data_IF_941731160450
#
_entry.id   IF_941731160450
#
_cell.length_a   1.000
_cell.length_b   1.000
_cell.length_c   1.000
_cell.angle_alpha   90.00
_cell.angle_beta   90.00
_cell.angle_gamma   90.00
#
_symmetry.space_group_name_H-M   'P 1'
#
loop_
_entity.id
_entity.type
_entity.pdbx_description
1 polymer ?
#
# COMPACT_ATOMS: atom_id res chain seq x y z
N UNK A 1 -46.21 -27.01 -9.58
CA UNK A 1 -45.24 -27.99 -8.28
C UNK A 1 -44.12 -28.64 -9.45
N UNK A 2 -43.24 -29.06 -9.88
CA UNK A 2 -42.26 -29.69 -10.20
C UNK A 2 -40.99 -29.93 -9.19
N UNK A 3 -41.21 -31.15 -8.31
CA UNK A 3 -39.95 -31.42 -7.53
C UNK A 3 -38.72 -31.27 -8.39
N UNK A 4 -37.97 -30.64 -7.63
CA UNK A 4 -36.61 -31.14 -8.21
C UNK A 4 -36.21 -32.05 -6.88
N UNK A 5 -35.51 -33.70 -7.66
CA UNK A 5 -35.39 -34.74 -6.69
C UNK A 5 -34.40 -34.19 -6.24
N UNK A 6 -33.75 -34.66 -4.71
CA UNK A 6 -33.07 -34.03 -3.84
C UNK A 6 -31.66 -35.67 -4.29
N UNK A 7 -31.12 -35.31 -5.39
CA UNK A 7 -30.39 -36.37 -6.17
C UNK A 7 -29.17 -36.00 -6.88
N UNK A 8 -28.74 -34.49 -6.77
CA UNK A 8 -27.77 -33.52 -7.67
C UNK A 8 -26.91 -33.35 -6.53
N UNK A 9 -27.22 -33.08 -5.23
CA UNK A 9 -26.49 -32.27 -4.95
C UNK A 9 -24.85 -33.06 -4.43
N UNK A 10 -24.42 -33.49 -4.78
CA UNK A 10 -22.95 -34.70 -4.63
C UNK A 10 -22.25 -34.59 -6.34
N UNK A 11 -22.66 -34.12 -7.11
CA UNK A 11 -21.67 -34.05 -8.04
C UNK A 11 -21.02 -32.87 -8.52
N UNK A 12 -19.55 -32.89 -7.47
CA UNK A 12 -19.07 -32.04 -7.72
C UNK A 12 -18.41 -31.29 -9.18
N UNK A 13 -19.64 -30.45 -9.89
CA UNK A 13 -19.42 -30.31 -11.33
C UNK A 13 -18.06 -30.18 -12.19
N UNK A 14 -16.89 -29.76 -11.19
CA UNK A 14 -15.44 -29.08 -11.33
C UNK A 14 -14.72 -30.45 -11.34
N UNK A 15 -14.65 -31.55 -10.77
CA UNK A 15 -14.17 -32.66 -11.14
C UNK A 15 -14.43 -32.92 -12.81
N UNK A 16 -15.28 -32.48 -13.42
CA UNK A 16 -15.20 -32.95 -14.81
C UNK A 16 -14.45 -32.39 -15.87
N UNK A 17 -13.45 -31.27 -15.14
CA UNK A 17 -12.73 -30.35 -15.80
C UNK A 17 -11.58 -30.77 -15.07
N UNK A 18 -10.22 -31.10 -16.09
CA UNK A 18 -8.71 -31.26 -15.79
C UNK A 18 -8.68 -29.88 -15.93
N UNK A 19 -8.37 -28.90 -14.49
CA UNK A 19 -8.09 -27.99 -14.49
C UNK A 19 -6.41 -27.99 -14.82
N UNK A 20 -5.82 -28.45 -14.33
CA UNK A 20 -4.19 -28.81 -14.51
C UNK A 20 -3.64 -29.26 -15.97
N UNK A 21 -4.64 -29.15 -17.19
CA UNK A 21 -4.42 -28.82 -18.39
C UNK A 21 -4.80 -27.89 -19.34
N UNK A 22 -3.94 -27.06 -19.50
CA UNK A 22 -4.23 -25.73 -20.72
C UNK A 22 -4.34 -26.51 -21.76
N UNK A 23 -5.69 -25.21 -22.08
CA UNK A 23 -6.68 -25.62 -23.74
C UNK A 23 -7.67 -25.46 -23.47
N UNK A 24 -8.58 -25.42 -24.63
CA UNK A 24 -9.89 -25.90 -24.95
C UNK A 24 -10.81 -27.23 -25.07
N UNK A 25 -11.42 -27.51 -23.74
CA UNK A 25 -12.02 -28.85 -23.67
C UNK A 25 -13.20 -28.51 -24.27
N UNK A 26 -14.14 -29.19 -25.25
CA UNK A 26 -15.16 -29.32 -25.41
C UNK A 26 -16.18 -30.36 -24.87
N UNK A 27 -17.12 -29.87 -24.17
CA UNK A 27 -18.34 -30.95 -23.60
C UNK A 27 -19.83 -30.85 -24.59
N UNK A 28 -19.86 -32.17 -25.03
CA UNK A 28 -21.37 -32.65 -25.18
C UNK A 28 -22.30 -33.05 -24.41
N UNK A 29 -23.31 -32.84 -24.12
CA UNK A 29 -24.59 -32.83 -23.54
C UNK A 29 -25.95 -32.40 -23.79
N UNK A 30 -27.04 -32.16 -22.99
CA UNK A 30 -27.94 -31.49 -23.43
C UNK A 30 -27.78 -30.13 -24.05
N UNK A 31 -26.80 -29.42 -23.75
CA UNK A 31 -26.08 -28.32 -24.61
C UNK A 31 -24.40 -28.34 -25.00
N UNK A 32 -24.26 -28.08 -25.92
CA UNK A 32 -22.98 -27.75 -26.30
C UNK A 32 -22.46 -26.63 -25.63
N UNK A 33 -20.92 -27.01 -24.74
CA UNK A 33 -20.24 -25.80 -24.05
C UNK A 33 -18.79 -26.04 -24.18
N UNK A 34 -17.92 -24.85 -24.40
CA UNK A 34 -16.56 -25.05 -24.27
C UNK A 34 -15.98 -24.94 -22.54
N UNK A 35 -14.29 -25.28 -22.10
CA UNK A 35 -14.34 -25.04 -21.11
C UNK A 35 -12.39 -24.09 -21.94
N UNK A 36 -12.19 -23.24 -21.26
CA UNK A 36 -10.60 -22.68 -21.90
C UNK A 36 -9.63 -22.85 -20.27
N UNK A 37 -8.62 -24.02 -20.15
CA UNK A 37 -7.94 -23.29 -19.36
C UNK A 37 -7.03 -22.85 -19.59
N UNK A 38 -6.71 -21.56 -18.96
CA UNK A 38 -5.47 -20.80 -19.24
C UNK A 38 -3.83 -21.24 -18.24
N UNK A 39 -2.81 -20.76 -19.02
CA UNK A 39 -1.75 -20.26 -17.70
C UNK A 39 -2.36 -18.94 -17.34
N UNK A 40 -2.39 -19.19 -16.02
CA UNK A 40 -2.59 -17.95 -14.88
C UNK A 40 -1.93 -16.76 -15.33
N UNK A 41 -0.36 -17.04 -15.32
CA UNK A 41 0.57 -16.06 -15.38
C UNK A 41 0.73 -15.17 -16.50
N UNK A 42 0.77 -15.75 -17.74
CA UNK A 42 1.13 -15.67 -19.10
C UNK A 42 0.94 -14.03 -19.63
N UNK A 43 -0.47 -13.92 -20.05
CA UNK A 43 -0.71 -12.83 -20.06
C UNK A 43 -0.35 -11.63 -19.29
N UNK A 44 -0.52 -11.88 -17.64
CA UNK A 44 0.13 -11.07 -17.14
C UNK A 44 1.56 -10.34 -17.58
N UNK A 45 2.96 -11.13 -17.62
CA UNK A 45 3.57 -10.97 -17.66
C UNK A 45 4.38 -10.80 -19.23
N UNK A 46 3.37 -11.16 -20.29
CA UNK A 46 3.42 -10.26 -21.54
C UNK A 46 3.21 -8.41 -21.77
N UNK A 47 2.09 -8.35 -20.43
CA UNK A 47 2.07 -7.01 -19.96
C UNK A 47 3.56 -6.37 -19.13
N UNK A 48 3.13 -7.03 -18.62
CA UNK A 48 4.82 -6.53 -17.71
C UNK A 48 5.78 -6.41 -18.31
N UNK A 49 6.19 -6.87 -19.27
CA UNK A 49 7.14 -6.94 -20.34
C UNK A 49 7.33 -5.76 -21.73
N UNK A 50 6.16 -5.81 -21.80
CA UNK A 50 5.87 -3.85 -22.07
C UNK A 50 5.73 -2.70 -21.61
N UNK A 51 6.06 -3.26 -20.03
CA UNK A 51 5.92 -2.03 -19.39
C UNK A 51 7.73 -1.39 -19.15
N UNK A 52 8.46 -2.69 -18.29
CA UNK A 52 9.36 -2.89 -18.02
C UNK A 52 10.88 -3.13 -18.73
N UNK A 53 11.81 -2.62 -18.62
CA UNK A 53 13.18 -3.29 -19.14
C UNK A 53 13.70 -4.23 -18.00
N UNK A 54 13.37 -5.58 -18.50
CA UNK A 54 13.90 -6.68 -18.04
C UNK A 54 14.97 -7.21 -18.52
N UNK A 55 15.49 -6.35 -18.91
CA UNK A 55 17.26 -6.91 -19.59
C UNK A 55 18.16 -6.21 -18.89
N UNK A 56 17.25 -4.77 -18.31
CA UNK A 56 18.51 -4.47 -17.09
C UNK A 56 18.18 -4.29 -15.57
N UNK A 57 17.10 -5.11 -15.21
CA UNK A 57 16.34 -5.89 -14.36
C UNK A 57 17.59 -7.36 -14.17
N UNK A 58 17.46 -7.96 -15.21
CA UNK A 58 18.28 -9.09 -15.21
C UNK A 58 19.79 -9.08 -15.02
N UNK A 59 20.32 -7.68 -15.57
CA UNK A 59 21.90 -7.39 -14.81
C UNK A 59 22.02 -6.74 -13.67
N UNK A 60 20.85 -6.09 -12.95
CA UNK A 60 20.98 -6.05 -11.20
C UNK A 60 21.03 -7.45 -10.52
N UNK A 61 20.46 -8.20 -11.26
CA UNK A 61 20.36 -9.81 -10.49
C UNK A 61 21.32 -10.63 -10.31
N UNK A 62 22.16 -10.41 -11.69
CA UNK A 62 23.53 -10.65 -12.31
C UNK A 62 24.53 -10.27 -11.40
N UNK A 63 24.05 -9.50 -10.43
CA UNK A 63 25.80 -8.49 -9.60
C UNK A 63 25.54 -9.57 -8.46
N UNK A 64 27.16 -9.71 -8.31
CA UNK A 64 27.16 -10.62 -6.79
C UNK A 64 26.85 -9.95 -5.67
N UNK A 65 27.07 -8.45 -6.01
CA UNK A 65 26.93 -7.76 -4.43
C UNK A 65 25.27 -7.73 -4.50
N UNK A 66 24.34 -7.69 -5.05
CA UNK A 66 22.72 -7.83 -5.09
C UNK A 66 22.03 -8.83 -4.84
N UNK A 67 21.28 -9.07 -3.84
CA UNK A 67 20.74 -10.40 -3.27
C UNK A 67 18.83 -9.68 -2.81
N UNK A 68 17.93 -10.67 -3.57
CA UNK A 68 16.81 -10.52 -3.20
C UNK A 68 16.16 -11.67 -2.20
N UNK A 69 14.82 -11.29 -1.82
CA UNK A 69 13.95 -12.12 -1.06
C UNK A 69 12.82 -11.72 -0.85
N UNK A 70 11.68 -12.59 -1.73
CA UNK A 70 10.27 -12.26 -2.14
C UNK A 70 9.68 -13.02 -0.95
N UNK A 71 8.63 -12.88 -0.63
CA UNK A 71 7.77 -13.67 0.50
C UNK A 71 5.87 -13.82 -0.10
N UNK A 72 5.94 -15.08 -0.71
CA UNK A 72 4.46 -15.31 -1.28
C UNK A 72 3.14 -15.06 -0.22
N UNK A 73 3.98 -15.38 0.93
CA UNK A 73 2.57 -15.72 2.27
C UNK A 73 1.77 -17.05 2.23
N UNK A 74 2.67 -17.73 1.59
CA UNK A 74 2.13 -18.81 0.79
C UNK A 74 0.60 -18.74 -0.09
N UNK A 75 0.25 -17.67 -0.65
CA UNK A 75 -0.62 -16.86 -1.38
C UNK A 75 -0.40 -17.33 -2.48
N UNK A 76 -1.38 -16.71 -3.45
CA UNK A 76 -1.82 -16.89 -5.18
C UNK A 76 -0.48 -16.47 -5.70
N UNK A 77 0.07 -15.44 -5.09
CA UNK A 77 1.35 -15.00 -6.28
C UNK A 77 2.46 -15.85 -5.91
N UNK A 78 2.66 -17.13 -5.27
CA UNK A 78 3.56 -18.24 -5.53
C UNK A 78 4.07 -18.73 -6.36
N UNK A 79 3.04 -19.24 -7.49
CA UNK A 79 3.30 -19.16 -8.87
C UNK A 79 4.36 -18.11 -10.00
N UNK A 80 3.35 -16.89 -9.75
CA UNK A 80 3.63 -15.71 -10.04
C UNK A 80 5.33 -15.18 -10.11
N UNK A 81 5.65 -15.54 -8.62
CA UNK A 81 6.72 -15.12 -8.12
C UNK A 81 7.99 -15.96 -8.24
N UNK A 82 7.65 -17.37 -9.05
CA UNK A 82 8.55 -18.21 -9.18
C UNK A 82 8.79 -18.51 -10.73
N UNK A 83 8.19 -17.68 -11.68
CA UNK A 83 8.08 -17.29 -12.66
C UNK A 83 8.67 -16.42 -13.20
N UNK A 84 8.36 -15.23 -12.34
CA UNK A 84 9.43 -13.95 -12.74
C UNK A 84 10.41 -13.86 -12.20
N UNK A 85 10.66 -14.02 -10.73
CA UNK A 85 11.80 -13.79 -10.10
C UNK A 85 13.23 -15.07 -10.49
N UNK A 86 12.10 -16.10 -10.83
CA UNK A 86 13.25 -17.14 -10.90
C UNK A 86 13.88 -17.43 -12.11
N UNK A 87 12.32 -17.81 -13.09
CA UNK A 87 12.41 -18.20 -14.91
C UNK A 87 13.02 -16.97 -15.42
N UNK A 88 12.21 -15.53 -15.34
CA UNK A 88 12.41 -15.08 -16.01
C UNK A 88 13.74 -14.14 -15.85
N UNK A 89 13.64 -13.45 -13.88
CA UNK A 89 14.50 -12.42 -14.23
C UNK A 89 16.00 -13.29 -13.52
N UNK A 90 16.27 -14.31 -13.57
CA UNK A 90 17.54 -14.94 -13.16
C UNK A 90 17.71 -15.32 -11.57
N UNK A 91 16.91 -14.97 -10.71
CA UNK A 91 17.15 -14.85 -9.22
C UNK A 91 17.25 -16.58 -8.86
N UNK A 92 18.42 -16.60 -7.68
CA UNK A 92 18.46 -18.20 -7.55
C UNK A 92 16.74 -18.77 -6.45
N UNK A 93 16.80 -19.91 -6.61
CA UNK A 93 15.28 -20.76 -6.14
C UNK A 93 15.18 -20.19 -4.53
N UNK A 94 16.29 -19.73 -3.63
CA UNK A 94 16.05 -19.60 -2.37
C UNK A 94 15.92 -17.80 -1.93
N UNK A 95 15.41 -16.90 -3.43
CA UNK A 95 15.08 -15.56 -3.64
C UNK A 95 13.45 -15.54 -3.21
N UNK A 96 12.65 -17.01 -3.23
CA UNK A 96 11.51 -17.22 -3.07
C UNK A 96 11.18 -17.89 -1.84
N UNK A 97 10.66 -17.24 -0.77
CA UNK A 97 9.85 -18.22 0.40
C UNK A 97 8.31 -18.09 0.37
N UNK A 98 7.90 -19.27 1.44
CA UNK A 98 6.40 -19.55 1.14
C UNK A 98 5.88 -19.52 -0.62
N UNK A 99 6.39 -20.24 -1.51
CA UNK A 99 5.96 -19.88 -2.85
C UNK A 99 4.92 -20.82 -3.45
N UNK A 100 4.49 -21.64 -2.26
CA UNK A 100 3.18 -22.64 -2.46
C UNK A 100 2.00 -22.40 -2.20
N UNK A 101 1.24 -21.95 -2.93
CA UNK A 101 -0.38 -21.93 -2.09
C UNK A 101 -0.81 -22.79 -1.78
N UNK A 102 -1.40 -22.37 -0.96
CA UNK A 102 -2.04 -23.02 0.50
C UNK A 102 -3.50 -22.91 0.65
N UNK A 103 -4.64 -23.64 0.81
CA UNK A 103 -5.91 -23.03 1.21
C UNK A 103 -5.85 -22.39 2.47
N UNK A 104 -5.26 -22.97 3.63
CA UNK A 104 -5.17 -21.99 4.89
C UNK A 104 -3.57 -21.18 4.97
N UNK A 105 -3.42 -21.00 3.91
CA UNK A 105 -2.18 -20.02 3.72
C UNK A 105 -1.24 -20.38 4.59
N UNK A 106 -0.76 -21.98 5.52
CA UNK A 106 -0.09 -22.04 6.52
C UNK A 106 0.04 -21.50 7.68
N UNK A 107 -1.26 -21.85 7.84
CA UNK A 107 -2.19 -20.85 9.18
C UNK A 107 -1.91 -19.26 9.19
N UNK A 108 -0.87 -18.99 8.08
CA UNK A 108 -1.09 -17.73 8.72
C UNK A 108 -2.07 -16.51 8.30
N UNK A 109 -2.04 -15.13 8.31
CA UNK A 109 -2.57 -14.22 7.80
C UNK A 109 -1.63 -13.43 6.34
N UNK A 110 -2.00 -13.46 5.08
CA UNK A 110 -1.30 -13.58 4.24
C UNK A 110 -1.85 -11.36 4.28
N UNK A 111 -1.17 -10.80 4.76
CA UNK A 111 -1.20 -9.66 4.94
C UNK A 111 -0.18 -8.84 5.28
N UNK A 112 1.37 -8.24 4.38
CA UNK A 112 2.16 -7.64 4.18
C UNK A 112 2.69 -6.49 5.03
N UNK A 113 2.20 -7.28 6.11
CA UNK A 113 2.61 -5.80 7.44
C UNK A 113 3.61 -6.05 8.62
N UNK A 114 4.06 -5.36 9.39
CA UNK A 114 5.55 -5.59 10.01
C UNK A 114 5.33 -6.47 11.18
N UNK A 115 3.67 -6.93 11.25
CA UNK A 115 3.21 -8.12 12.17
C UNK A 115 3.36 -9.51 11.31
N UNK A 116 2.43 -9.60 10.66
CA UNK A 116 2.12 -11.08 10.20
C UNK A 116 3.53 -11.40 8.91
N UNK A 117 4.61 -10.30 8.32
CA UNK A 117 5.34 -10.40 7.57
C UNK A 117 6.77 -10.73 8.94
N UNK A 118 6.65 -10.74 10.11
CA UNK A 118 7.75 -10.69 11.03
C UNK A 118 8.94 -11.30 10.40
N UNK A 119 8.65 -12.59 10.07
CA UNK A 119 9.82 -13.94 9.34
C UNK A 119 10.12 -12.94 8.33
N UNK A 120 9.81 -12.43 7.57
CA UNK A 120 10.64 -11.46 6.22
C UNK A 120 11.30 -10.80 6.93
N UNK A 121 10.91 -9.64 7.83
CA UNK A 121 11.49 -8.79 8.19
C UNK A 121 12.66 -9.20 8.91
N UNK A 122 12.95 -9.95 10.00
CA UNK A 122 13.90 -10.45 10.78
C UNK A 122 14.89 -11.23 9.31
N UNK A 123 14.52 -11.40 8.18
CA UNK A 123 15.37 -11.88 7.25
C UNK A 123 16.37 -10.55 6.65
N UNK A 124 15.56 -9.64 6.35
CA UNK A 124 15.80 -8.65 6.25
C UNK A 124 16.94 -7.72 7.08
N UNK A 125 16.74 -8.30 8.30
CA UNK A 125 17.58 -7.35 9.42
C UNK A 125 18.90 -7.77 9.54
N UNK A 126 19.97 -7.05 8.86
CA UNK A 126 21.47 -7.37 9.41
C UNK A 126 21.72 -7.73 10.62
N UNK A 127 21.23 -6.98 11.95
CA UNK A 127 21.08 -7.19 13.06
C UNK A 127 20.62 -8.76 13.51
N UNK A 128 19.87 -9.29 12.77
CA UNK A 128 19.27 -11.15 12.84
C UNK A 128 19.74 -11.70 11.93
N UNK A 129 19.93 -11.29 10.45
CA UNK A 129 20.84 -12.24 9.73
C UNK A 129 21.65 -11.51 8.95
N UNK A 130 22.95 -11.88 8.84
CA UNK A 130 24.33 -11.71 8.31
C UNK A 130 24.50 -11.62 7.26
N UNK A 131 23.25 -12.63 6.57
CA UNK A 131 22.65 -12.07 5.04
C UNK A 131 21.42 -12.04 4.93
N UNK A 132 21.15 -11.02 5.06
CA UNK A 132 20.16 -10.22 5.23
C UNK A 132 20.60 -9.72 3.43
N UNK A 133 19.23 -10.00 2.78
CA UNK A 133 18.71 -9.32 1.34
C UNK A 133 18.97 -7.65 1.41
N UNK A 134 20.02 -7.33 0.19
CA UNK A 134 19.78 -5.68 -0.28
C UNK A 134 17.99 -5.51 -0.58
N UNK A 135 17.18 -6.23 -0.98
CA UNK A 135 15.95 -6.11 -1.20
C UNK A 135 15.42 -7.22 -0.71
N UNK A 136 14.44 -7.21 0.08
CA UNK A 136 12.74 -7.76 1.01
C UNK A 136 11.54 -7.21 0.09
N UNK A 137 10.76 -8.17 -0.64
CA UNK A 137 9.40 -7.87 -0.47
C UNK A 137 8.34 -8.77 -0.08
N UNK A 138 7.46 -8.44 0.24
CA UNK A 138 6.30 -9.44 -0.17
C UNK A 138 4.51 -9.06 -0.90
N UNK A 139 3.51 -10.12 -0.67
CA UNK A 139 2.38 -9.77 -1.28
C UNK A 139 1.17 -10.30 -0.76
N UNK A 140 0.43 -10.05 -0.71
CA UNK A 140 -0.80 -10.38 0.36
C UNK A 140 -1.55 -11.20 -0.54
N UNK A 141 -3.09 -11.81 -0.29
CA UNK A 141 -3.55 -13.17 0.02
C UNK A 141 -3.97 -13.34 -1.96
N UNK A 142 -4.50 -11.99 -2.74
CA UNK A 142 -5.10 -12.03 -4.00
C UNK A 142 -3.39 -11.43 -5.05
N UNK A 143 -2.64 -10.70 -4.01
CA UNK A 143 -1.66 -10.07 -4.92
C UNK A 143 -1.80 -8.54 -5.14
N UNK A 144 -2.55 -7.92 -4.73
CA UNK A 144 -3.11 -6.43 -4.69
C UNK A 144 -2.49 -5.45 -4.43
N UNK A 145 -1.63 -6.17 -2.94
CA UNK A 145 -0.75 -5.61 -2.42
C UNK A 145 0.56 -5.18 -2.01
N UNK A 146 1.70 -5.01 -1.56
CA UNK A 146 2.87 -5.26 -1.47
C UNK A 146 3.95 -4.17 -0.02
N UNK A 147 4.57 -5.28 0.41
CA UNK A 147 5.58 -4.84 1.33
C UNK A 147 7.46 -4.44 0.88
N UNK A 148 7.58 -3.45 1.06
CA UNK A 148 8.98 -3.24 0.63
C UNK A 148 9.96 -3.04 1.33
N UNK A 149 11.16 -3.94 1.34
CA UNK A 149 12.48 -3.69 2.68
C UNK A 149 13.73 -3.43 1.98
N UNK A 150 14.80 -3.04 2.58
CA UNK A 150 16.04 -2.87 2.07
C UNK A 150 16.52 -3.57 2.98
N UNK A 151 17.73 -3.74 3.19
CA UNK A 151 18.85 -3.98 4.60
C UNK A 151 18.61 -3.27 5.25
N UNK A 152 17.97 -4.25 6.55
CA UNK A 152 17.20 -3.22 8.16
C UNK A 152 16.26 -2.23 7.82
N UNK A 153 15.98 -1.52 6.48
CA UNK A 153 15.38 -0.71 6.69
C UNK A 153 13.84 -0.94 5.88
N UNK A 154 12.65 -0.46 6.36
CA UNK A 154 11.23 -0.79 6.04
C UNK A 154 10.92 0.37 5.43
N UNK A 155 10.81 0.48 4.20
CA UNK A 155 9.54 1.32 2.91
C UNK A 155 8.18 1.57 3.40
N UNK A 156 7.97 2.80 3.95
CA UNK A 156 6.73 2.96 4.60
C UNK A 156 5.51 2.99 2.87
N UNK A 157 4.58 2.58 3.16
CA UNK A 157 3.79 2.65 1.67
C UNK A 157 3.53 3.99 1.53
N UNK A 158 3.88 4.97 1.77
CA UNK A 158 3.44 6.33 1.46
C UNK A 158 4.98 6.42 1.24
N UNK A 159 5.96 6.77 1.52
CA UNK A 159 7.19 6.81 0.53
C UNK A 159 7.56 5.78 -0.50
N UNK A 160 6.98 4.52 -0.70
CA UNK A 160 7.22 3.73 -1.50
C UNK A 160 6.09 4.58 -2.89
N UNK A 161 5.22 5.07 -2.59
CA UNK A 161 4.46 5.71 -3.76
C UNK A 161 4.80 7.08 -4.14
N UNK A 162 5.58 7.45 -2.91
CA UNK A 162 6.48 8.66 -3.28
C UNK A 162 7.77 8.62 -4.41
N UNK A 163 8.38 7.51 -4.09
CA UNK A 163 9.48 7.13 -4.47
C UNK A 163 9.19 6.65 -5.72
N UNK A 164 8.13 6.00 -6.29
CA UNK A 164 7.99 5.24 -7.38
C UNK A 164 7.10 6.39 -8.38
N UNK A 165 6.55 7.63 -7.86
CA UNK A 165 6.08 8.70 -8.62
C UNK A 165 7.21 9.58 -8.94
N UNK A 166 8.36 9.98 -8.17
CA UNK A 166 9.13 10.70 -8.21
C UNK A 166 10.17 9.89 -9.32
N UNK A 167 10.76 9.06 -9.68
CA UNK A 167 11.36 8.02 -10.62
C UNK A 167 10.91 7.57 -11.69
N UNK A 168 9.03 7.69 -11.84
CA UNK A 168 8.44 6.57 -13.00
C UNK A 168 9.03 7.56 -14.17
N UNK A 169 8.87 8.48 -14.65
CA UNK A 169 9.53 9.20 -15.78
C UNK A 169 10.82 8.66 -16.58
N UNK A 170 11.56 8.46 -15.03
CA UNK A 170 12.81 8.73 -15.33
C UNK A 170 13.77 7.14 -15.74
N UNK A 171 13.03 6.38 -15.08
CA UNK A 171 13.38 4.47 -14.29
C UNK A 171 12.86 3.69 -15.08
N UNK A 172 11.37 4.04 -15.43
CA UNK A 172 10.64 2.71 -15.70
C UNK A 172 10.32 3.04 -17.45
N UNK A 173 10.34 2.41 -18.29
CA UNK A 173 9.63 2.87 -19.75
C UNK A 173 8.00 2.79 -19.89
N UNK A 174 7.32 2.50 -19.35
CA UNK A 174 6.27 2.67 -19.29
C UNK A 174 5.62 3.90 -19.16
N UNK A 175 6.40 5.00 -18.06
CA UNK A 175 5.92 6.00 -17.99
C UNK A 175 6.89 7.27 -18.73
N UNK A 176 7.88 7.29 -19.30
CA UNK A 176 8.30 7.78 -19.64
C UNK A 176 7.43 8.81 -20.65
N UNK A 177 7.46 10.48 -20.11
CA UNK A 177 6.54 10.86 -21.23
C UNK A 177 4.93 11.04 -21.14
N UNK A 178 4.61 10.42 -20.20
CA UNK A 178 2.92 9.97 -20.16
C UNK A 178 2.54 10.45 -18.63
N UNK A 179 3.65 10.84 -17.88
CA UNK A 179 3.20 11.25 -16.21
C UNK A 179 2.44 12.18 -16.09
N UNK A 180 1.04 12.22 -16.16
CA UNK A 180 0.33 13.53 -15.79
C UNK A 180 -0.12 14.11 -14.37
N UNK A 181 -0.29 12.82 -13.77
CA UNK A 181 -0.86 12.72 -12.56
C UNK A 181 -0.57 11.72 -11.52
N UNK A 182 -0.73 11.85 -10.37
CA UNK A 182 -1.09 10.85 -9.36
C UNK A 182 -2.10 10.77 -8.41
N UNK A 183 -2.04 10.03 -7.90
CA UNK A 183 -3.29 10.08 -6.70
C UNK A 183 -3.09 9.32 -5.19
N UNK A 184 -3.78 9.61 -4.32
CA UNK A 184 -3.29 8.75 -2.67
C UNK A 184 -4.92 9.04 -1.92
N UNK A 185 -5.16 7.63 -1.67
CA UNK A 185 -6.19 8.17 -0.06
C UNK A 185 -6.20 8.74 0.50
N UNK A 186 -6.76 9.84 1.11
CA UNK A 186 -6.73 10.61 2.06
C UNK A 186 -6.02 10.16 3.10
N UNK A 187 -6.24 8.83 4.04
CA UNK A 187 -5.65 8.12 4.92
C UNK A 187 -3.94 8.61 4.38
N UNK A 188 -3.54 8.39 3.58
CA UNK A 188 -2.03 8.62 3.06
C UNK A 188 -1.62 9.35 3.16
N UNK A 189 -0.34 9.71 3.29
CA UNK A 189 0.65 10.36 4.11
C UNK A 189 0.68 11.44 2.46
N UNK A 190 1.27 12.64 3.06
CA UNK A 190 1.55 13.59 1.67
C UNK A 190 2.85 13.59 0.98
N UNK A 191 3.46 12.46 1.69
CA UNK A 191 4.75 12.31 0.48
C UNK A 191 4.51 13.30 -0.65
N UNK A 192 3.28 11.54 -1.50
CA UNK A 192 3.88 12.03 -3.07
C UNK A 192 3.04 13.24 -3.14
N UNK A 193 1.97 14.21 -2.26
CA UNK A 193 1.94 15.80 -2.81
C UNK A 193 2.85 16.71 -2.95
N UNK A 194 4.12 15.84 -1.95
CA UNK A 194 5.59 17.04 -2.77
C UNK A 194 6.19 16.96 -3.42
N UNK A 195 5.82 15.48 -4.10
CA UNK A 195 6.48 15.15 -5.27
C UNK A 195 6.08 15.38 -6.55
N UNK A 196 4.54 15.83 -6.48
CA UNK A 196 4.07 16.03 -7.40
C UNK A 196 4.02 17.96 -7.56
N UNK A 197 3.74 18.24 -7.03
CA UNK A 197 4.44 19.80 -7.02
C UNK A 197 5.75 20.14 -6.86
N UNK A 198 6.42 19.29 -6.73
CA UNK A 198 7.90 19.71 -7.54
C UNK A 198 7.91 19.06 -8.88
N UNK A 199 7.42 18.35 -9.51
CA UNK A 199 7.20 18.35 -10.85
C UNK A 199 6.36 18.59 -11.88
N UNK A 200 5.19 19.08 -10.89
CA UNK A 200 4.05 20.01 -12.00
C UNK A 200 3.06 19.05 -12.18
N UNK A 201 3.07 17.89 -11.49
CA UNK A 201 2.25 17.01 -11.72
C UNK A 201 0.78 17.78 -10.84
N UNK A 202 -0.65 17.00 -11.41
CA UNK A 202 -1.93 16.55 -11.08
C UNK A 202 -1.37 15.87 -9.36
N UNK A 203 -2.00 15.94 -8.45
CA UNK A 203 -1.78 15.17 -7.30
C UNK A 203 -3.47 15.07 -6.31
N UNK A 204 -4.57 14.04 -6.74
CA UNK A 204 -5.53 13.66 -6.16
C UNK A 204 -5.50 13.23 -4.86
N UNK A 205 -6.25 13.70 -3.74
CA UNK A 205 -6.66 13.02 -2.13
C UNK A 205 -7.59 12.47 -2.76
N UNK A 206 -8.36 11.60 -2.39
CA UNK A 206 -9.56 10.71 -3.09
C UNK A 206 -10.41 9.91 -1.52
N UNK A 207 -10.92 9.55 -1.61
CA UNK A 207 -11.47 8.71 -0.07
C UNK A 207 -10.61 7.35 0.19
N UNK A 208 -10.78 6.50 0.39
CA UNK A 208 -10.27 5.45 0.40
C UNK A 208 -10.96 4.17 -0.79
N UNK A 209 -10.78 3.70 -1.05
CA UNK A 209 -11.71 2.53 -2.04
C UNK A 209 -11.19 2.93 -4.04
N UNK A 210 -10.42 1.85 -4.04
CA UNK A 210 -9.73 1.55 -5.48
C UNK A 210 -10.69 2.54 -6.98
N UNK A 211 -12.06 2.60 -6.60
CA UNK A 211 -13.22 2.99 -7.41
C UNK A 211 -12.88 4.58 -7.52
N UNK A 212 -12.39 5.17 -6.69
CA UNK A 212 -11.85 6.85 -7.46
C UNK A 212 -10.66 7.08 -8.16
N UNK A 213 -9.78 5.63 -8.06
CA UNK A 213 -9.08 6.06 -8.59
C UNK A 213 -9.28 5.14 -9.74
N UNK A 214 -9.77 4.45 -10.26
CA UNK A 214 -10.40 3.79 -11.44
C UNK A 214 -10.92 5.45 -12.39
N UNK A 215 -11.74 5.66 -11.98
CA UNK A 215 -12.40 7.00 -12.52
C UNK A 215 -10.76 8.13 -12.89
N UNK A 216 -10.06 8.45 -12.12
CA UNK A 216 -8.93 9.22 -12.64
C UNK A 216 -8.18 8.59 -13.58
N UNK A 217 -7.77 7.35 -13.74
CA UNK A 217 -7.06 6.49 -14.26
C UNK A 217 -7.76 6.45 -15.56
N UNK A 218 -9.02 6.37 -15.48
CA UNK A 218 -9.93 6.27 -17.12
C UNK A 218 -9.79 7.61 -17.25
N UNK A 219 -10.01 8.82 -17.18
CA UNK A 219 -9.64 10.20 -17.53
C UNK A 219 -8.29 10.26 -17.85
N UNK A 220 -7.17 9.61 -17.47
CA UNK A 220 -5.28 9.94 -18.03
C UNK A 220 -5.44 11.11 -17.14
N UNK A 221 -5.85 11.49 -15.52
CA UNK A 221 -5.12 12.43 -15.04
C UNK A 221 -4.33 11.83 -14.24
N UNK A 222 -4.61 10.49 -13.77
CA UNK A 222 -3.56 10.05 -12.95
C UNK A 222 -3.30 8.72 -13.35
N UNK A 223 -1.62 8.61 -13.60
CA UNK A 223 -1.03 7.69 -13.75
C UNK A 223 -0.43 6.51 -12.72
N UNK A 224 -0.60 6.44 -11.89
CA UNK A 224 -0.14 5.88 -10.50
C UNK A 224 -0.73 6.11 -9.08
N UNK A 225 -1.31 5.10 -8.62
CA UNK A 225 -2.13 5.79 -7.54
C UNK A 225 -1.90 4.52 -6.37
N UNK A 226 -1.78 4.79 -5.26
CA UNK A 226 -1.31 4.23 -4.00
C UNK A 226 -2.10 4.00 -2.50
N UNK A 227 -2.46 3.90 -1.90
CA UNK A 227 -3.11 3.72 -0.55
C UNK A 227 -1.96 3.48 0.37
N UNK A 228 -2.20 3.71 2.06
CA UNK A 228 -1.29 3.58 3.26
C UNK A 228 -1.35 2.03 3.53
N UNK A 229 -2.73 1.35 3.17
CA UNK A 229 -2.81 -0.01 3.02
C UNK A 229 -1.61 -0.91 2.59
N UNK A 230 -0.55 -0.49 2.44
CA UNK A 230 0.37 -1.53 1.29
C UNK A 230 0.07 -2.03 -0.60
N UNK A 231 -0.71 -0.94 -0.96
CA UNK A 231 -2.00 -0.35 -2.35
C UNK A 231 -0.91 0.27 -3.20
N UNK A 232 -0.36 -0.17 -3.97
CA UNK A 232 -0.01 0.65 -4.98
C UNK A 232 -0.42 0.16 -6.73
N UNK A 233 -0.44 0.31 -7.38
CA UNK A 233 -1.18 0.52 -8.78
C UNK A 233 -0.59 1.58 -9.72
N UNK A 234 -1.28 1.60 -11.04
CA UNK A 234 -1.10 2.12 -12.15
C UNK A 234 -2.41 2.24 -13.07
N UNK A 235 -2.15 2.84 -14.23
CA UNK A 235 -3.41 2.76 -15.55
C UNK A 235 -3.07 1.46 -16.25
N UNK A 236 -2.29 0.73 -15.93
CA UNK A 236 -2.10 -0.40 -16.94
C UNK A 236 -3.08 -1.55 -16.34
N UNK A 237 -3.88 -1.71 -15.01
CA UNK A 237 -4.86 -2.01 -14.91
C UNK A 237 -6.05 -1.86 -14.16
N UNK A 238 -7.63 -2.12 -13.87
CA UNK A 238 -8.01 -1.38 -13.10
C UNK A 238 -8.05 -2.37 -11.35
N UNK A 239 -6.71 -2.54 -11.00
CA UNK A 239 -6.75 -2.69 -9.95
C UNK A 239 -5.33 -2.43 -8.97
N UNK A 240 -5.20 -2.91 -7.69
CA UNK A 240 -3.54 -2.41 -7.45
C UNK A 240 -2.97 -4.06 -7.66
N UNK A 241 -2.27 -3.46 -7.18
CA UNK A 241 -0.74 -4.66 -8.04
C UNK A 241 0.45 -5.30 -7.23
N UNK A 242 0.56 -5.67 -6.27
CA UNK A 242 2.14 -5.59 -5.61
C UNK A 242 3.33 -6.36 -6.47
N UNK A 243 3.03 -6.92 -7.15
CA UNK A 243 4.16 -7.36 -8.41
C UNK A 243 4.31 -6.42 -9.06
N UNK A 244 3.73 -5.50 -9.55
CA UNK A 244 4.02 -4.50 -10.42
C UNK A 244 4.80 -3.22 -9.83
N UNK A 245 4.04 -3.19 -8.50
CA UNK A 245 5.05 -2.21 -7.43
C UNK A 245 6.51 -3.07 -7.12
N UNK A 246 6.27 -3.73 -6.92
CA UNK A 246 8.03 -4.76 -6.48
C UNK A 246 8.90 -4.56 -7.82
N UNK A 247 8.20 -4.57 -8.96
CA UNK A 247 9.30 -4.34 -10.49
C UNK A 247 9.52 -2.79 -10.57
N UNK A 248 8.53 -2.01 -9.83
CA UNK A 248 8.67 -0.17 -10.01
C UNK A 248 10.32 -0.50 -9.07
N UNK A 249 10.33 -0.57 -8.00
CA UNK A 249 11.36 -0.65 -7.19
C UNK A 249 12.63 -1.69 -7.83
N UNK A 250 12.64 -2.33 -8.04
CA UNK A 250 13.73 -3.13 -8.64
C UNK A 250 14.18 -2.78 -10.42
N UNK A 251 13.24 -2.07 -11.13
CA UNK A 251 13.47 -1.05 -12.09
C UNK A 251 14.36 0.06 -11.63
N UNK A 252 13.86 0.73 -10.56
CA UNK A 252 14.77 1.92 -10.08
C UNK A 252 16.12 1.76 -9.52
N UNK A 253 16.24 0.67 -9.10
CA UNK A 253 17.35 -0.19 -8.48
C UNK A 253 18.42 -0.43 -9.69
N UNK A 254 17.54 -1.48 -10.71
CA UNK A 254 18.64 -1.41 -11.80
C UNK A 254 18.90 -0.24 -12.80
N UNK A 255 18.26 1.08 -12.81
CA UNK A 255 18.54 2.13 -13.47
C UNK A 255 19.76 2.89 -12.66
N UNK A 256 19.23 2.66 -11.44
CA UNK A 256 20.41 3.42 -10.55
C UNK A 256 21.62 2.75 -9.99
N UNK A 257 21.48 1.37 -10.43
CA UNK A 257 22.92 0.61 -10.30
C UNK A 257 23.38 0.11 -11.80
N UNK A 258 22.68 0.66 -12.64
CA UNK A 258 23.15 0.75 -14.37
C UNK A 258 24.87 0.71 -14.15
N UNK A 259 25.78 1.13 -13.60
CA UNK A 259 27.12 1.03 -13.79
C UNK A 259 27.74 -0.15 -12.78
N UNK A 260 27.88 -1.50 -13.29
CA UNK A 260 28.31 -2.66 -12.73
C UNK A 260 29.65 -2.41 -11.85
N UNK A 261 30.18 -1.61 -12.27
CA UNK A 261 31.81 -1.42 -11.18
C UNK A 261 31.74 -0.29 -10.35
N UNK A 262 30.43 0.26 -10.08
CA UNK A 262 29.82 1.42 -8.68
C UNK A 262 29.54 0.32 -7.51
N UNK A 263 29.77 0.60 -6.38
CA UNK A 263 29.06 0.66 -5.28
C UNK A 263 27.48 0.53 -5.29
N UNK A 264 26.77 -0.78 -4.91
CA UNK A 264 25.50 -0.77 -4.92
C UNK A 264 24.66 0.98 -4.27
N UNK A 265 24.09 0.89 -4.88
CA UNK A 265 22.87 2.48 -4.20
C UNK A 265 21.89 1.24 -3.72
N UNK A 266 21.54 1.55 -2.83
CA UNK A 266 20.89 0.54 -1.59
C UNK A 266 19.51 1.17 -1.52
N UNK A 267 18.20 0.73 -1.21
CA UNK A 267 16.96 0.61 -1.13
C UNK A 267 17.23 2.12 -0.29
N UNK A 268 17.92 1.60 1.13
CA UNK A 268 17.75 3.00 2.01
C UNK A 268 18.28 4.61 0.99
N UNK A 269 19.53 4.30 0.42
CA UNK A 269 19.83 5.07 0.43
C UNK A 269 18.87 6.01 -0.92
N UNK A 270 18.22 5.57 -1.72
CA UNK A 270 17.61 6.23 -2.54
C UNK A 270 16.18 6.55 -1.64
N UNK A 271 15.40 5.99 -0.70
CA UNK A 271 14.84 6.70 0.60
C UNK A 271 15.29 7.78 0.76
N UNK A 272 16.53 7.94 1.66
CA UNK A 272 17.27 8.86 2.07
C UNK A 272 17.55 10.16 1.15
N UNK A 273 18.31 9.80 -0.06
CA UNK A 273 18.32 10.86 -1.13
C UNK A 273 16.76 11.36 -1.46
N UNK A 274 15.59 10.78 -1.56
CA UNK A 274 14.49 11.57 -1.84
C UNK A 274 13.95 12.30 -0.60
N UNK A 275 13.95 11.97 0.68
CA UNK A 275 13.56 12.43 2.32
C UNK A 275 14.55 14.08 2.27
N UNK A 276 16.04 14.15 1.28
CA UNK A 276 17.17 15.29 1.44
C UNK A 276 16.16 16.07 0.00
N UNK A 277 15.22 15.41 -0.61
CA UNK A 277 14.97 16.85 -2.04
C UNK A 277 13.60 16.89 -1.57
N UNK A 278 12.53 16.07 -0.64
CA UNK A 278 10.95 16.75 -0.80
C UNK A 278 11.08 16.89 1.12
N UNK A 279 12.04 16.69 1.39
CA UNK A 279 11.19 16.24 3.11
C UNK A 279 10.90 15.01 3.35
N UNK A 280 10.66 14.36 4.51
CA UNK A 280 10.22 13.36 5.12
C UNK A 280 8.40 13.68 5.66
N UNK A 281 7.94 12.53 5.56
CA UNK A 281 6.46 12.61 5.92
C UNK A 281 7.38 11.40 6.94
N UNK A 282 6.84 11.77 7.45
CA UNK A 282 6.65 10.88 9.52
C UNK A 282 5.75 10.18 9.07
N UNK A 283 5.25 8.92 9.13
CA UNK A 283 3.69 8.32 8.98
C UNK A 283 3.75 6.83 10.50
N UNK A 284 2.81 6.92 11.18
CA UNK A 284 2.20 6.06 11.60
C UNK A 284 0.60 5.80 11.60
N UNK A 285 0.43 4.44 11.97
CA UNK A 285 -1.16 4.09 11.57
C UNK A 285 -1.72 3.12 12.92
N UNK A 286 -2.55 3.97 13.47
CA UNK A 286 -2.79 3.40 14.83
C UNK A 286 -4.16 2.43 14.76
N UNK A 287 -4.37 1.14 14.66
CA UNK A 287 -5.32 0.36 14.55
C UNK A 287 -6.12 -0.66 16.23
N UNK A 288 -7.80 0.16 16.61
CA UNK A 288 -8.19 -0.45 17.68
C UNK A 288 -8.89 -1.03 17.35
N UNK A 289 -8.86 -2.61 16.44
CA UNK A 289 -9.61 -3.89 16.14
C UNK A 289 -10.68 -4.08 17.20
N UNK A 290 -11.45 -4.50 16.83
CA UNK A 290 -12.73 -5.19 17.83
C UNK A 290 -13.36 -4.52 19.33
N UNK A 291 -13.10 -3.16 18.72
CA UNK A 291 -13.88 -1.84 19.69
C UNK A 291 -15.48 -2.15 19.37
N UNK A 292 -16.48 -2.03 20.95
CA UNK A 292 -17.60 -1.83 20.57
C UNK A 292 -18.39 -0.72 20.24
N UNK A 293 -19.20 -1.22 19.26
CA UNK A 293 -19.65 -0.39 18.01
C UNK A 293 -20.07 1.19 18.62
N UNK A 294 -21.06 0.99 19.43
CA UNK A 294 -21.69 2.43 19.64
C UNK A 294 -20.93 3.62 20.78
N UNK A 295 -19.94 2.62 21.43
CA UNK A 295 -18.27 2.96 22.14
C UNK A 295 -17.47 3.71 21.19
N UNK A 296 -17.34 3.18 19.96
CA UNK A 296 -16.78 4.22 18.95
C UNK A 296 -17.20 4.71 17.90
N UNK A 297 -18.26 4.75 17.93
CA UNK A 297 -19.59 5.82 17.36
C UNK A 297 -19.51 7.08 18.12
N UNK A 298 -19.62 7.11 19.68
CA UNK A 298 -19.33 8.43 20.47
C UNK A 298 -17.71 9.00 20.50
N UNK A 299 -16.92 8.12 20.41
CA UNK A 299 -15.88 8.80 20.20
C UNK A 299 -15.63 9.88 18.94
N UNK A 300 -16.16 9.58 17.87
CA UNK A 300 -16.44 9.93 16.49
C UNK A 300 -17.30 11.38 16.73
N UNK A 301 -18.04 10.74 17.45
CA UNK A 301 -19.37 11.79 17.44
C UNK A 301 -18.05 12.86 18.69
N UNK A 302 -17.78 12.60 19.56
CA UNK A 302 -17.09 13.90 20.45
C UNK A 302 -15.99 14.39 19.10
N UNK A 303 -15.12 13.28 18.67
CA UNK A 303 -14.55 14.08 17.65
C UNK A 303 -15.05 14.97 16.98
N UNK A 304 -16.15 14.68 16.50
CA UNK A 304 -16.74 16.16 15.18
C UNK A 304 -17.13 17.14 16.24
N UNK A 305 -17.72 17.55 17.72
CA UNK A 305 -17.73 17.85 18.19
C UNK A 305 -16.39 19.22 18.50
N UNK A 306 -15.57 18.27 18.92
CA UNK A 306 -14.46 18.87 18.65
C UNK A 306 -14.00 19.96 17.39
N UNK A 307 -13.89 19.55 16.63
CA UNK A 307 -13.91 19.80 15.30
C UNK A 307 -15.11 21.35 15.50
N UNK A 308 -16.42 21.43 15.91
CA UNK A 308 -17.17 22.30 15.56
C UNK A 308 -16.74 23.39 16.91
N UNK A 309 -16.37 23.29 17.69
CA UNK A 309 -15.37 23.89 18.39
C UNK A 309 -14.74 25.03 17.80
N UNK A 310 -13.57 23.91 17.58
CA UNK A 310 -11.78 24.54 17.06
C UNK A 310 -12.81 25.47 15.54
N UNK A 311 -13.31 25.44 15.07
CA UNK A 311 -13.89 25.87 13.76
C UNK A 311 -14.56 27.38 14.26
N UNK A 312 -15.68 26.92 15.11
CA UNK A 312 -16.22 27.95 15.56
C UNK A 312 -15.37 29.30 16.40
N UNK A 313 -14.05 28.95 17.29
CA UNK A 313 -13.26 29.94 17.68
C UNK A 313 -12.39 29.69 17.05
N UNK A 314 -12.15 29.76 15.96
CA UNK A 314 -11.13 30.05 14.97
C UNK A 314 -10.78 31.47 14.62
N UNK A 315 -9.38 32.09 14.92
CA UNK A 315 -8.91 33.72 14.32
C UNK A 315 -8.02 33.57 12.66
N UNK A 316 -8.39 34.71 12.18
CA UNK A 316 -7.42 34.54 11.22
C UNK A 316 -7.49 33.15 10.03
N UNK A 317 -8.64 32.23 10.49
CA UNK A 317 -8.58 30.93 9.92
C UNK A 317 -7.61 29.98 10.09
N UNK A 318 -7.29 30.02 11.13
CA UNK A 318 -6.43 29.30 12.13
C UNK A 318 -6.94 28.62 13.51
N UNK A 319 -6.92 27.86 13.64
CA UNK A 319 -7.21 27.13 15.28
C UNK A 319 -6.22 26.75 16.01
N UNK A 320 -6.85 27.04 17.60
CA UNK A 320 -5.61 26.59 18.18
C UNK A 320 -6.10 25.91 19.76
N UNK A 321 -5.08 23.96 19.09
CA UNK A 321 -5.44 23.24 20.50
C UNK A 321 -4.80 23.65 21.77
N UNK A 322 -5.23 23.77 22.60
CA UNK A 322 -4.82 24.32 23.95
C UNK A 322 -3.20 24.83 23.88
N UNK A 323 -2.43 24.08 24.74
CA UNK A 323 -0.86 24.31 24.54
C UNK A 323 0.07 23.60 23.45
N UNK A 324 -0.68 22.95 22.23
CA UNK A 324 -0.29 22.72 21.45
C UNK A 324 0.60 23.66 20.15
N UNK A 325 2.12 23.71 20.29
CA UNK A 325 2.65 24.56 19.57
C UNK A 325 2.41 25.17 18.14
N UNK A 326 1.57 24.42 17.62
CA UNK A 326 1.50 24.32 16.29
C UNK A 326 0.09 24.32 15.65
N UNK A 327 -0.83 25.24 15.29
CA UNK A 327 -1.93 25.81 14.68
C UNK A 327 -2.61 24.87 13.63
N UNK A 328 -3.68 24.74 13.87
CA UNK A 328 -4.63 23.79 12.55
C UNK A 328 -4.98 24.88 11.62
N UNK A 329 -4.69 24.62 10.56
CA UNK A 329 -5.52 25.37 9.36
C UNK A 329 -6.82 24.53 9.01
N UNK A 330 -6.94 22.96 9.11
CA UNK A 330 -8.38 22.29 9.18
C UNK A 330 -8.51 21.25 10.17
N UNK A 331 -9.86 21.35 10.29
CA UNK A 331 -10.27 20.48 11.56
C UNK A 331 -12.15 19.98 10.52
N UNK A 332 -12.02 19.41 9.61
CA UNK A 332 -13.13 18.90 9.09
C UNK A 332 -13.34 17.73 9.04
N UNK A 333 -14.69 16.96 8.62
CA UNK A 333 -14.99 15.94 8.05
C UNK A 333 -14.87 15.48 6.81
N UNK A 334 -13.98 14.94 6.40
CA UNK A 334 -13.72 14.39 4.63
C UNK A 334 -14.64 14.48 3.92
N UNK A 335 -15.30 15.51 2.99
CA UNK A 335 -15.58 14.67 1.53
C UNK A 335 -15.26 15.23 0.55
N UNK A 336 -15.14 14.41 -0.32
CA UNK A 336 -14.82 14.63 -1.64
C UNK A 336 -16.02 14.82 -3.23
N UNK A 337 -15.67 15.37 -4.30
CA UNK A 337 -16.40 15.58 -5.13
C UNK A 337 -15.34 14.90 -6.51
N UNK A 338 -15.95 13.51 -6.72
CA UNK A 338 -15.14 13.30 -8.12
C UNK A 338 -15.47 14.19 -9.13
N UNK A 339 -14.03 14.70 -9.56
CA UNK A 339 -14.16 15.59 -11.03
C UNK A 339 -14.51 14.51 -12.34
N UNK A 340 -14.76 13.47 -12.14
CA UNK A 340 -14.71 12.60 -13.21
C UNK A 340 -16.67 12.60 -13.56
N UNK A 341 -17.03 12.07 -12.69
CA UNK A 341 -18.66 11.46 -12.72
C UNK A 341 -19.55 12.32 -11.56
N UNK A 342 -18.90 13.85 -10.96
CA UNK A 342 -19.71 14.17 -10.21
C UNK A 342 -20.39 13.82 -9.07
N UNK A 343 -19.64 12.59 -8.59
CA UNK A 343 -20.16 11.55 -6.87
C UNK A 343 -19.52 12.58 -6.09
N UNK A 344 -20.60 12.59 -4.97
CA UNK A 344 -19.83 13.10 -3.71
C UNK A 344 -20.13 12.03 -2.66
N UNK A 345 -18.75 11.63 -1.88
CA UNK A 345 -18.56 10.82 -0.64
C UNK A 345 -18.46 12.08 0.26
N UNK A 346 -19.52 11.72 1.34
CA UNK A 346 -18.91 12.55 2.54
C UNK A 346 -18.85 11.73 3.89
N UNK A 347 -18.26 12.61 4.91
CA UNK A 347 -18.48 11.86 6.13
C UNK A 347 -17.08 10.50 5.96
N UNK A 348 -16.12 10.74 5.37
CA UNK A 348 -14.74 9.87 5.31
C UNK A 348 -13.85 9.88 5.89
N UNK A 349 -13.58 10.21 7.30
CA UNK A 349 -12.80 10.86 8.08
C UNK A 349 -12.84 11.91 8.45
N UNK A 350 -12.19 12.27 9.92
CA UNK A 350 -12.21 13.27 11.38
C UNK A 350 -10.59 14.10 10.39
N UNK A 351 -10.33 14.72 9.98
CA UNK A 351 -8.84 15.48 9.81
C UNK A 351 -8.98 16.40 10.71
N UNK A 352 -7.64 17.08 11.31
CA UNK A 352 -6.94 17.98 11.77
C UNK A 352 -5.82 18.01 11.50
N UNK A 353 -5.64 19.16 10.26
CA UNK A 353 -4.35 19.51 9.53
C UNK A 353 -4.12 20.67 9.89
N UNK A 354 -2.41 20.80 10.24
CA UNK A 354 -1.64 21.57 10.62
C UNK A 354 -0.98 22.56 9.52
N UNK A 355 -0.51 23.73 10.20
CA UNK A 355 0.23 24.77 9.43
C UNK A 355 1.50 24.42 8.81
N UNK A 356 2.69 23.33 9.86
CA UNK A 356 3.52 22.63 8.94
C UNK A 356 3.48 21.48 8.15
N UNK A 357 2.15 21.36 7.42
CA UNK A 357 2.03 19.82 6.76
C UNK A 357 1.37 18.60 7.44
N UNK A 358 1.89 19.03 8.90
CA UNK A 358 0.90 17.52 9.71
C UNK A 358 -0.02 17.73 9.51
N UNK A 359 -0.61 15.97 9.92
CA UNK A 359 -1.82 15.65 10.32
C UNK A 359 -2.23 14.41 10.83
N UNK A 360 -3.64 14.60 11.41
CA UNK A 360 -3.87 13.90 12.71
C UNK A 360 -5.16 12.99 11.48
N UNK A 361 -5.98 11.53 11.65
CA UNK A 361 -6.82 11.85 10.98
C UNK A 361 -7.60 10.35 11.54
N UNK A 362 -8.53 10.54 12.13
CA UNK A 362 -9.21 9.36 12.61
C UNK A 362 -10.33 8.74 11.80
N UNK A 363 -10.56 7.62 11.54
CA UNK A 363 -11.77 6.69 10.67
C UNK A 363 -12.48 5.68 11.47
N UNK A 364 -13.19 5.16 11.31
CA UNK A 364 -14.14 4.16 11.59
C UNK A 364 -14.35 3.43 10.51
N UNK A 365 -14.06 1.90 10.63
CA UNK A 365 -14.17 0.73 10.22
C UNK A 365 -14.95 -0.50 10.46
N UNK A 366 -15.17 -1.62 9.42
CA UNK A 366 -15.91 -2.50 9.90
C UNK A 366 -16.60 -2.44 10.93
N UNK A 367 -17.98 -1.69 10.73
CA UNK A 367 -19.08 -1.88 12.17
C UNK A 367 -20.09 -3.19 11.79
N UNK A 368 -19.44 -4.22 11.29
CA UNK A 368 -20.31 -5.83 11.39
C UNK A 368 -19.96 -6.12 12.90
N UNK A 369 -20.54 -7.34 12.53
CA UNK A 369 -20.62 -8.19 13.96
C UNK A 369 -19.77 -8.53 14.31
N UNK A 370 -18.75 -8.45 14.13
CA UNK A 370 -17.36 -8.81 14.87
C UNK A 370 -16.55 -7.15 15.68
N UNK A 371 -17.66 -6.33 15.91
CA UNK A 371 -16.78 -5.31 16.57
C UNK A 371 -16.48 -4.06 15.66
N UNK A 372 -16.53 -2.90 15.52
CA UNK A 372 -15.58 -1.85 15.26
C UNK A 372 -14.25 -1.72 15.12
N UNK A 373 -13.53 -1.37 14.04
CA UNK A 373 -11.91 -0.72 13.80
C UNK A 373 -11.71 0.65 13.77
N UNK A 374 -10.80 1.05 14.94
CA UNK A 374 -11.38 2.73 15.19
C UNK A 374 -9.67 2.37 14.85
N UNK A 375 -9.56 3.80 13.73
CA UNK A 375 -8.00 4.03 12.43
C UNK A 375 -7.67 5.01 12.87
N UNK A 376 -6.29 5.37 13.52
CA UNK A 376 -5.46 6.55 14.04
C UNK A 376 -4.54 6.75 13.21
N UNK A 377 -4.36 7.63 11.98
CA UNK A 377 -3.44 8.10 11.15
C UNK A 377 -2.56 9.28 12.06
N UNK A 378 -1.54 9.60 11.93
CA UNK A 378 -0.73 10.56 12.30
C UNK A 378 0.50 10.75 11.57
N UNK A 379 0.45 11.88 10.94
CA UNK A 379 1.56 12.39 10.03
C UNK A 379 2.63 13.34 10.69
N UNK A 380 3.69 13.55 10.39
CA UNK A 380 3.81 14.81 10.72
C UNK A 380 5.33 15.10 9.53
N UNK A 381 5.37 16.35 8.80
CA UNK A 381 6.11 16.82 8.21
C UNK A 381 7.53 16.88 8.40
N UNK A 382 8.57 16.72 8.29
CA UNK A 382 10.00 17.19 8.25
C UNK A 382 11.05 17.62 7.30
N UNK A 383 11.82 18.65 7.12
CA UNK A 383 11.86 19.51 6.22
C UNK A 383 13.63 19.42 6.16
N UNK A 384 13.89 19.66 7.84
CA UNK A 384 15.52 19.32 8.57
C UNK A 384 16.31 18.31 7.90
N UNK A 385 17.27 18.17 7.14
CA UNK A 385 17.83 16.95 6.55
C UNK A 385 18.34 16.08 8.57
N UNK A 386 19.07 17.08 9.27
CA UNK A 386 19.51 16.63 10.47
C UNK A 386 18.15 15.72 11.33
N UNK A 387 16.89 16.25 11.36
CA UNK A 387 15.63 15.67 12.10
C UNK A 387 14.92 14.66 11.33
N UNK A 388 15.26 14.88 9.65
CA UNK A 388 15.20 13.35 8.67
C UNK A 388 15.06 11.88 9.58
N UNK A 389 16.17 12.04 10.32
CA UNK A 389 17.10 10.76 10.46
C UNK A 389 16.47 9.73 11.81
N UNK A 390 15.40 10.56 12.05
CA UNK A 390 14.83 10.03 13.43
C UNK A 390 13.94 9.14 13.45
N UNK A 391 14.26 8.33 14.78
CA UNK A 391 12.67 6.98 14.39
C UNK A 391 11.38 7.67 14.30
N UNK A 392 10.57 7.07 13.92
CA UNK A 392 9.65 7.47 13.14
C UNK A 392 8.54 8.06 14.67
N UNK A 393 8.75 6.55 15.38
CA UNK A 393 8.00 7.21 16.88
C UNK A 393 8.21 8.04 17.87
N UNK A 394 9.41 8.52 17.71
CA UNK A 394 10.05 9.69 18.61
C UNK A 394 9.58 10.87 17.58
N UNK A 395 9.67 10.73 16.49
CA UNK A 395 8.92 12.37 15.72
C UNK A 395 7.91 12.39 16.11
N UNK A 396 6.87 11.63 15.57
CA UNK A 396 5.27 11.35 16.17
C UNK A 396 5.03 11.74 17.44
N UNK A 397 5.87 12.01 18.66
CA UNK A 397 5.63 11.26 19.32
C UNK A 397 4.08 12.37 19.87
N UNK A 398 4.48 13.35 19.78
CA UNK A 398 3.76 15.03 20.52
C UNK A 398 2.61 14.75 19.74
N UNK A 399 2.36 14.43 18.46
CA UNK A 399 1.17 14.28 17.65
C UNK A 399 0.18 13.22 18.14
N UNK A 400 0.93 11.98 18.14
CA UNK A 400 0.14 10.70 18.86
C UNK A 400 -0.46 10.96 19.99
N UNK A 401 0.13 11.74 21.09
CA UNK A 401 -0.20 12.40 22.42
C UNK A 401 -1.54 13.34 22.36
N UNK A 402 -1.11 13.80 21.02
CA UNK A 402 -2.47 15.27 21.00
C UNK A 402 -3.59 14.67 20.70
N UNK A 403 -3.47 13.52 19.25
CA UNK A 403 -4.41 12.21 18.84
C UNK A 403 -4.89 11.75 19.92
N UNK A 404 -4.71 11.68 20.93
CA UNK A 404 -5.48 10.45 22.11
C UNK A 404 -5.64 11.33 22.91
N UNK A 405 -5.36 12.73 23.58
CA UNK A 405 -6.10 13.48 24.42
C UNK A 405 -7.26 13.85 23.58
N UNK A 406 -7.02 14.73 22.33
CA UNK A 406 -8.60 15.40 21.49
C UNK A 406 -9.48 13.60 21.39
N UNK A 407 -9.22 13.01 21.09
CA UNK A 407 -9.86 12.01 21.04
C UNK A 407 -10.94 11.31 21.94
N UNK A 408 -10.11 11.36 23.21
CA UNK A 408 -10.50 10.67 24.36
C UNK A 408 -10.81 8.90 24.97
N UNK A 409 -9.54 8.43 23.55
CA UNK A 409 -10.03 7.25 23.06
C UNK A 409 -9.90 6.28 24.07
N UNK A 410 -9.27 6.31 24.76
CA UNK A 410 -9.25 5.50 26.45
C UNK A 410 -10.30 5.62 27.06
N UNK A 411 -10.95 6.70 26.95
CA UNK A 411 -12.11 6.86 27.78
C UNK A 411 -13.35 6.50 27.44
N UNK A 412 -13.51 6.77 26.15
CA UNK A 412 -14.36 6.07 25.33
C UNK A 412 -14.14 4.35 25.20
N UNK A 413 -13.66 4.01 25.05
CA UNK A 413 -12.97 2.61 24.58
C UNK A 413 -12.56 1.07 25.63
N UNK A 414 -11.93 2.21 26.67
CA UNK A 414 -11.29 1.34 27.08
C UNK A 414 -9.83 1.28 26.98
N UNK A 415 -10.04 1.26 25.84
CA UNK A 415 -8.09 0.63 24.79
C UNK A 415 -7.23 2.05 25.80
N UNK A 416 -5.97 1.02 26.02
CA UNK A 416 -4.93 1.80 26.77
C UNK A 416 -3.75 1.47 25.42
N UNK A 417 -3.38 0.93 24.07
CA UNK A 417 -2.91 0.40 23.15
C UNK A 417 -3.73 0.30 22.42
N UNK A 418 -3.31 0.24 20.88
CA UNK A 418 -3.49 -0.39 19.52
C UNK A 418 -3.50 -1.45 19.53
N UNK A 419 -4.19 -2.35 18.70
CA UNK A 419 -4.01 -3.70 18.52
C UNK A 419 -3.06 -4.27 17.41
N UNK A 420 -2.86 -2.81 16.31
CA UNK A 420 -1.66 -2.91 15.41
C UNK A 420 -1.29 -1.23 15.41
N UNK A 421 0.30 -1.51 14.94
CA UNK A 421 1.14 -0.41 14.65
C UNK A 421 1.19 -0.55 13.40
N UNK A 422 0.99 0.03 12.06
CA UNK A 422 2.19 -0.02 10.90
C UNK A 422 2.83 1.25 10.79
#
# INVERSE_FOLDING_TARGET
MASVSETDSNTDCVSMFDIDKIGVSKFSGPKEFEVEVIDSTEDYFELLKTMFDFESIQKLFAREDFTFLFDAMNAVTGPYAKKLFIEILGAPESSVMRGTCLEDFGGGHPDPNLTYAAELVKKCDPSQNASAPDMGAASDGDGDRNMILGKGFFVTPNDSLAVIVALASECIPYFKGRMTGAARSMPTAGAVDKVAAKLGLECFETPTGWKYFGNLLDAGRAQICGEESFGTGADHVREKDGLFAILCWLQILAVKNSDASAPLVSVESIVKDHWATYGRNFFSRYDYEGVETDSAAKMMDHLAEVQDGLNANAVDGLMKLDDFGVKLTTATNFSYTDPIDGSVAQKQGLMFAFEDSSRIIFRLSGTGSSGATIRMYIEKYESDPEKQLLDAQVALKEYIDLALQISNLKGFTGREKPTVIT
#
